data_IF_764953590448
#
_entry.id   IF_764953590448
#
_cell.length_a   1.000
_cell.length_b   1.000
_cell.length_c   1.000
_cell.angle_alpha   90.00
_cell.angle_beta   90.00
_cell.angle_gamma   90.00
#
_symmetry.space_group_name_H-M   'P 1'
#
loop_
_entity.id
_entity.type
_entity.pdbx_description
1 polymer ?
#
# COMPACT_ATOMS: atom_id res chain seq x y z
N UNK A 1 -32.82 -1.23 -10.35
CA UNK A 1 -31.07 -2.21 -9.95
C UNK A 1 -31.02 -1.48 -11.07
N UNK A 2 -29.88 -0.29 -10.53
CA UNK A 2 -29.36 0.82 -11.06
C UNK A 2 -28.23 -0.38 -11.99
N UNK A 3 -28.12 0.13 -13.30
CA UNK A 3 -26.95 -0.59 -14.07
C UNK A 3 -25.73 -0.25 -14.08
N UNK A 4 -24.47 -0.14 -13.75
CA UNK A 4 -23.45 0.45 -13.97
C UNK A 4 -22.67 0.54 -15.46
N UNK A 5 -22.63 1.28 -15.68
CA UNK A 5 -21.79 0.91 -16.98
C UNK A 5 -20.64 0.01 -17.19
N UNK A 6 -20.12 -0.91 -18.05
CA UNK A 6 -19.06 -1.48 -17.83
C UNK A 6 -17.62 -0.58 -17.86
N UNK A 7 -17.51 0.75 -18.44
CA UNK A 7 -16.34 1.57 -17.94
C UNK A 7 -16.72 1.80 -16.27
N UNK A 8 -17.98 1.95 -15.71
CA UNK A 8 -18.15 1.87 -14.07
C UNK A 8 -17.08 1.04 -13.77
N UNK A 9 -17.41 -0.65 -13.97
CA UNK A 9 -17.15 -1.41 -13.22
C UNK A 9 -15.90 -1.56 -13.88
N UNK A 10 -15.24 -1.28 -15.15
CA UNK A 10 -13.87 -1.17 -15.40
C UNK A 10 -12.68 -0.10 -14.35
N UNK A 11 -13.21 0.71 -14.13
CA UNK A 11 -12.59 2.04 -13.66
C UNK A 11 -12.25 1.80 -12.36
N UNK A 12 -14.11 0.93 -11.63
CA UNK A 12 -13.41 0.72 -9.96
C UNK A 12 -12.63 -0.36 -9.36
N UNK A 13 -12.22 -1.12 -10.76
CA UNK A 13 -11.24 -2.26 -10.76
C UNK A 13 -9.89 -2.10 -9.95
N UNK A 14 -9.33 -0.58 -10.49
CA UNK A 14 -8.28 -0.03 -10.22
C UNK A 14 -8.05 0.80 -9.03
N UNK A 15 -9.21 0.84 -8.27
CA UNK A 15 -9.83 2.48 -7.50
C UNK A 15 -8.06 1.61 -6.10
N UNK A 16 -7.51 2.87 -5.94
CA UNK A 16 -6.24 3.14 -5.27
C UNK A 16 -6.93 2.70 -3.77
N UNK A 17 -7.07 1.80 -2.82
CA UNK A 17 -7.52 1.63 -2.04
C UNK A 17 -6.41 2.66 -0.66
N UNK A 18 -6.87 3.64 -0.03
CA UNK A 18 -5.92 4.47 1.09
C UNK A 18 -5.87 3.21 2.41
N UNK A 19 -5.19 3.27 2.26
CA UNK A 19 -5.04 2.16 3.93
C UNK A 19 -3.87 3.56 5.12
N UNK A 20 -4.49 4.25 6.37
CA UNK A 20 -4.10 5.22 7.29
C UNK A 20 -3.27 4.44 8.31
N UNK A 21 -2.42 4.09 8.70
CA UNK A 21 -1.88 3.55 10.27
C UNK A 21 -1.08 4.80 10.30
N UNK A 22 -1.41 4.49 12.22
CA UNK A 22 -0.94 6.24 12.47
C UNK A 22 -0.42 5.38 14.74
N UNK A 23 0.62 5.07 14.50
CA UNK A 23 1.15 4.28 16.08
C UNK A 23 2.42 5.25 16.66
N UNK A 24 2.20 5.30 17.99
CA UNK A 24 2.58 6.16 19.16
C UNK A 24 3.51 4.94 19.73
N UNK A 25 4.58 5.21 19.63
CA UNK A 25 5.77 4.28 20.16
C UNK A 25 6.10 5.02 21.18
N UNK A 26 5.81 4.30 22.70
CA UNK A 26 5.90 5.15 24.27
C UNK A 26 7.53 5.13 23.94
N UNK A 27 8.40 5.68 24.13
CA UNK A 27 10.33 6.12 24.74
C UNK A 27 11.14 4.76 23.97
N UNK A 28 11.09 5.07 22.95
CA UNK A 28 11.84 4.12 22.14
C UNK A 28 13.10 3.07 22.35
N UNK A 29 13.00 2.18 23.28
CA UNK A 29 13.43 1.47 24.10
C UNK A 29 13.54 0.37 24.01
N UNK A 30 11.85 -0.08 24.11
CA UNK A 30 11.53 -1.58 23.21
C UNK A 30 11.06 -1.92 22.24
N UNK A 31 10.91 -2.94 21.40
CA UNK A 31 10.17 -3.28 20.22
C UNK A 31 8.63 -3.42 20.51
N UNK A 32 8.14 -2.82 19.44
CA UNK A 32 6.87 -2.55 19.72
C UNK A 32 6.00 -2.55 18.53
N UNK A 33 4.81 -3.42 18.86
CA UNK A 33 4.17 -3.98 17.69
C UNK A 33 2.33 -3.29 17.58
N UNK A 34 2.15 -2.39 16.63
CA UNK A 34 0.74 -1.98 16.73
C UNK A 34 -0.27 -2.68 15.31
N UNK A 35 -1.47 -3.54 16.14
CA UNK A 35 -2.14 -4.46 15.25
C UNK A 35 -3.52 -3.50 14.57
N UNK A 36 -3.49 -3.43 13.32
CA UNK A 36 -4.69 -2.73 13.12
C UNK A 36 -5.58 -3.76 12.39
N UNK A 37 -6.99 -3.60 12.59
CA UNK A 37 -7.87 -4.65 12.05
C UNK A 37 -8.56 -3.73 10.72
N UNK A 38 -8.23 -3.80 9.88
CA UNK A 38 -8.94 -2.81 8.46
C UNK A 38 -10.17 -3.86 8.06
N UNK A 39 -11.12 -3.08 7.84
CA UNK A 39 -12.55 -3.71 7.56
C UNK A 39 -12.14 -4.32 5.75
N UNK A 40 -11.06 -5.33 5.19
CA UNK A 40 -10.96 -5.80 4.25
C UNK A 40 -10.75 -6.94 4.53
N UNK A 41 -9.75 -7.91 3.46
CA UNK A 41 -8.94 -8.80 2.60
C UNK A 41 -7.72 -8.76 3.34
N UNK A 42 -7.48 -7.86 3.72
CA UNK A 42 -5.83 -7.25 4.00
C UNK A 42 -5.58 -7.37 5.82
N UNK A 43 -4.89 -7.82 6.76
CA UNK A 43 -4.66 -7.20 7.75
C UNK A 43 -3.26 -6.79 8.15
N UNK A 44 -3.38 -5.79 8.67
CA UNK A 44 -2.50 -4.54 9.22
C UNK A 44 -1.58 -4.72 10.23
N UNK A 45 -0.49 -4.43 10.34
CA UNK A 45 0.36 -4.24 11.23
C UNK A 45 1.45 -3.13 11.56
N UNK A 46 1.75 -2.34 12.04
CA UNK A 46 3.21 -1.73 12.20
C UNK A 46 4.13 -2.21 13.54
N UNK A 47 5.10 -2.69 13.10
CA UNK A 47 6.59 -2.49 14.08
C UNK A 47 7.29 -1.80 14.13
N UNK A 48 8.20 -1.60 15.11
CA UNK A 48 9.11 -0.53 15.38
C UNK A 48 9.93 -1.50 15.15
N UNK A 49 11.23 -1.38 14.92
CA UNK A 49 12.79 -1.80 15.60
C UNK A 49 13.40 -0.60 15.34
N UNK A 50 14.12 -0.94 16.84
CA UNK A 50 15.06 0.21 17.46
C UNK A 50 16.38 -0.34 16.94
N UNK A 51 17.42 0.30 15.90
CA UNK A 51 18.64 -0.25 16.03
C UNK A 51 19.75 1.02 17.28
N UNK A 52 21.05 0.34 17.33
CA UNK A 52 21.97 1.01 18.52
C UNK A 52 21.45 2.62 17.67
N UNK A 53 21.70 2.74 16.04
CA UNK A 53 21.50 3.95 15.53
C UNK A 53 21.14 4.39 14.72
N UNK A 54 19.72 3.65 14.98
CA UNK A 54 18.68 4.00 13.65
C UNK A 54 17.55 3.46 14.28
N UNK A 55 16.26 3.92 13.81
CA UNK A 55 15.30 3.57 13.22
C UNK A 55 14.74 2.70 12.52
N UNK A 56 14.16 1.52 12.18
CA UNK A 56 13.45 0.70 11.42
C UNK A 56 11.46 0.76 11.62
N UNK A 57 10.95 1.33 10.84
CA UNK A 57 9.44 1.29 10.82
C UNK A 57 9.16 0.12 9.50
N UNK A 58 8.08 -0.94 10.35
CA UNK A 58 7.76 -1.46 9.02
C UNK A 58 6.51 -1.20 9.03
N UNK A 59 5.44 -1.15 7.48
CA UNK A 59 4.43 -1.70 7.26
C UNK A 59 4.08 -3.26 6.82
N UNK A 60 3.40 -3.91 7.65
CA UNK A 60 3.26 -5.47 7.41
C UNK A 60 1.82 -5.48 6.57
N UNK A 61 1.64 -6.46 6.45
CA UNK A 61 -0.11 -6.94 5.67
C UNK A 61 0.53 -8.51 5.70
N UNK A 62 -0.76 -9.10 5.94
CA UNK A 62 -1.02 -10.36 5.41
C UNK A 62 -2.49 -10.06 4.82
N UNK A 63 -2.63 -11.11 4.19
CA UNK A 63 -4.35 -10.95 3.62
C UNK A 63 -4.11 -11.95 2.00
N UNK A 64 -5.09 -11.84 1.68
CA UNK A 64 -5.90 -12.85 0.15
C UNK A 64 -6.42 -11.89 -0.63
N UNK A 65 -5.25 -11.78 -1.68
CA UNK A 65 -5.31 -11.25 -3.01
C UNK A 65 -4.87 -12.49 -4.13
N UNK A 66 -6.24 -12.35 -5.29
CA UNK A 66 -6.04 -12.99 -6.15
C UNK A 66 -5.09 -12.07 -7.16
N UNK A 67 -5.06 -10.85 -6.97
CA UNK A 67 -4.39 -10.26 -7.95
C UNK A 67 -3.00 -9.91 -7.26
N UNK A 68 -1.85 -9.84 -8.26
CA UNK A 68 -0.82 -8.78 -7.93
C UNK A 68 -1.15 -7.67 -7.13
N UNK A 69 -0.43 -7.20 -6.37
CA UNK A 69 -0.59 -5.81 -5.52
C UNK A 69 0.63 -4.67 -5.48
N UNK A 70 0.32 -3.51 -5.92
CA UNK A 70 1.53 -2.81 -5.72
C UNK A 70 0.82 -1.81 -4.62
N UNK A 71 1.95 -1.79 -3.78
CA UNK A 71 1.69 -0.58 -2.56
C UNK A 71 2.74 0.41 -2.26
N UNK A 72 2.18 1.61 -2.24
CA UNK A 72 2.83 2.47 -2.37
C UNK A 72 2.65 3.22 -0.97
N UNK A 73 3.72 3.62 -0.21
CA UNK A 73 4.00 3.79 0.99
C UNK A 73 4.45 5.40 1.77
N UNK A 74 4.06 6.39 2.27
CA UNK A 74 4.35 6.79 2.69
C UNK A 74 4.37 7.02 3.94
N UNK A 75 6.15 7.22 4.70
CA UNK A 75 6.25 7.15 5.80
C UNK A 75 6.05 8.42 6.55
N UNK A 76 5.49 8.84 7.75
CA UNK A 76 5.97 9.93 8.13
C UNK A 76 6.54 9.66 9.77
N UNK A 77 7.09 10.13 10.05
CA UNK A 77 7.73 10.62 11.30
C UNK A 77 7.33 11.65 12.14
N UNK A 78 6.89 12.30 13.21
CA UNK A 78 5.91 13.03 13.16
C UNK A 78 6.75 13.93 14.66
N UNK A 79 7.06 15.20 14.57
CA UNK A 79 7.79 16.17 16.27
C UNK A 79 6.82 16.93 16.36
N UNK A 80 6.71 17.02 17.49
CA UNK A 80 5.89 17.99 18.15
C UNK A 80 6.67 19.28 17.51
N UNK A 81 5.69 19.97 17.33
CA UNK A 81 6.13 21.13 16.68
C UNK A 81 7.11 21.71 15.20
N UNK A 82 7.81 20.84 14.59
CA UNK A 82 8.48 20.43 13.65
C UNK A 82 7.85 20.23 12.25
N UNK A 83 7.92 20.21 10.84
CA UNK A 83 7.63 19.67 10.01
C UNK A 83 8.28 17.50 10.25
N UNK A 84 7.33 16.94 9.94
CA UNK A 84 6.85 15.27 9.79
C UNK A 84 8.37 15.23 8.44
N UNK A 85 9.10 14.24 9.00
CA UNK A 85 10.08 13.83 7.91
C UNK A 85 9.72 12.52 7.32
N UNK A 86 9.45 12.79 6.45
CA UNK A 86 8.89 11.81 5.68
C UNK A 86 9.37 10.99 4.07
N UNK A 87 9.00 9.61 4.40
CA UNK A 87 10.19 8.61 3.10
C UNK A 87 8.82 7.86 2.37
N UNK A 88 9.13 8.17 1.44
CA UNK A 88 8.18 7.23 0.38
C UNK A 88 8.93 5.88 -0.23
N UNK A 89 8.05 4.83 -0.18
CA UNK A 89 8.50 3.31 -0.37
C UNK A 89 7.51 3.21 -1.42
N UNK A 90 8.00 2.47 -2.37
CA UNK A 90 7.01 1.31 -3.34
C UNK A 90 7.41 -0.23 -3.55
N UNK A 91 6.40 -0.93 -3.02
CA UNK A 91 7.01 -2.07 -3.62
C UNK A 91 5.50 -2.74 -3.95
N UNK A 92 6.16 -3.82 -5.03
CA UNK A 92 5.05 -4.58 -5.59
C UNK A 92 5.13 -6.04 -4.95
N UNK A 93 3.89 -6.86 -4.59
CA UNK A 93 3.63 -8.62 -4.32
C UNK A 93 3.06 -8.93 -4.99
N UNK A 94 3.60 -9.75 -4.90
CA UNK A 94 2.83 -11.54 -5.28
C UNK A 94 2.06 -11.76 -4.05
N UNK A 95 0.48 -11.64 -4.01
CA UNK A 95 -0.07 -11.61 -2.85
C UNK A 95 -1.19 -13.04 -2.94
N UNK A 96 -0.81 -13.74 -4.07
CA UNK A 96 -1.42 -14.90 -4.68
C UNK A 96 -1.46 -16.11 -2.98
N UNK A 97 -0.33 -16.31 -2.53
CA UNK A 97 -0.28 -17.27 -1.33
C UNK A 97 -1.16 -16.49 0.01
N UNK A 98 -1.95 -16.41 0.56
CA UNK A 98 -2.79 -15.86 1.84
C UNK A 98 -1.98 -16.62 2.97
N UNK A 99 -0.93 -17.19 2.79
CA UNK A 99 -0.29 -17.47 3.99
C UNK A 99 0.67 -16.90 4.19
N UNK A 100 1.68 -16.31 3.27
CA UNK A 100 2.64 -14.87 3.15
C UNK A 100 2.54 -13.96 4.08
N UNK A 101 3.25 -12.75 4.51
CA UNK A 101 3.32 -11.72 5.28
C UNK A 101 4.01 -10.68 4.29
N UNK A 102 3.71 -10.11 4.31
CA UNK A 102 4.26 -8.98 3.17
C UNK A 102 5.06 -7.90 4.03
N UNK A 103 6.23 -7.00 3.70
CA UNK A 103 6.91 -6.09 4.58
C UNK A 103 6.85 -4.70 3.58
N UNK A 104 6.21 -3.67 4.15
CA UNK A 104 7.10 -2.46 3.31
C UNK A 104 7.81 -1.90 4.42
N UNK A 105 8.97 -1.11 4.61
CA UNK A 105 9.74 -0.94 4.77
C UNK A 105 10.83 0.36 5.09
N UNK A 106 10.80 1.04 6.28
CA UNK A 106 11.83 2.23 5.65
C UNK A 106 12.36 2.65 7.12
N UNK A 107 13.76 3.12 6.61
CA UNK A 107 14.68 3.49 7.87
C UNK A 107 15.11 4.99 8.04
N UNK A 108 15.11 5.37 9.55
CA UNK A 108 15.23 6.20 10.02
C UNK A 108 16.56 6.71 10.19
N UNK A 109 17.68 7.48 10.03
CA UNK A 109 18.82 6.98 10.34
C UNK A 109 19.21 8.47 11.33
N UNK A 110 20.00 7.93 12.56
CA UNK A 110 19.96 8.75 13.53
C UNK A 110 20.61 10.18 12.83
N UNK A 111 21.08 10.42 12.17
CA UNK A 111 21.22 12.11 11.72
C UNK A 111 20.23 12.77 11.07
N UNK A 112 19.03 11.84 11.04
CA UNK A 112 18.26 12.36 10.18
C UNK A 112 17.23 12.84 11.60
N UNK A 113 17.07 12.23 12.58
CA UNK A 113 16.74 12.32 13.84
C UNK A 113 17.48 12.64 15.08
N UNK A 114 18.93 13.07 14.86
CA UNK A 114 19.45 13.76 15.53
C UNK A 114 19.14 15.47 15.55
N UNK A 115 18.83 15.93 16.86
CA UNK A 115 18.14 17.16 16.97
C UNK A 115 16.85 17.62 17.04
N UNK A 116 16.54 16.22 16.48
CA UNK A 116 14.50 16.33 16.48
C UNK A 116 13.85 15.88 17.25
N UNK A 117 14.27 14.63 18.47
CA UNK A 117 13.88 14.01 19.43
C UNK A 117 15.24 14.61 20.46
N UNK A 118 14.77 14.58 21.64
CA UNK A 118 15.08 14.47 23.05
C UNK A 118 15.42 13.06 23.34
N UNK A 119 16.35 12.34 23.85
CA UNK A 119 16.35 11.03 24.47
C UNK A 119 15.16 10.51 25.37
N UNK A 120 13.99 9.66 25.40
CA UNK A 120 13.44 9.32 25.82
C UNK A 120 11.80 9.81 25.54
N UNK A 121 11.95 10.23 24.41
CA UNK A 121 10.69 11.40 23.51
C UNK A 121 9.67 10.13 22.83
N UNK A 122 8.54 9.95 23.05
CA UNK A 122 7.78 9.48 22.03
C UNK A 122 7.94 9.12 20.61
N UNK A 123 7.76 8.33 20.01
CA UNK A 123 8.19 8.48 18.58
C UNK A 123 6.63 7.91 17.91
N UNK A 124 6.23 9.30 17.36
CA UNK A 124 5.06 8.99 16.60
C UNK A 124 4.94 8.90 14.85
N UNK A 125 4.68 7.74 14.42
CA UNK A 125 4.84 7.54 12.79
C UNK A 125 3.16 7.44 12.57
N UNK A 126 3.18 7.97 11.30
CA UNK A 126 1.89 7.88 10.31
C UNK A 126 2.66 7.04 9.32
N UNK A 127 1.74 6.26 8.57
CA UNK A 127 1.85 5.29 7.50
C UNK A 127 0.84 5.38 6.57
N UNK A 128 1.18 6.42 5.41
CA UNK A 128 -0.23 6.17 4.47
C UNK A 128 0.45 5.41 3.18
N UNK A 129 -0.58 4.27 3.24
CA UNK A 129 -0.50 3.24 2.49
C UNK A 129 -1.46 3.49 0.83
N UNK A 130 -0.77 3.49 -0.52
CA UNK A 130 -2.03 3.30 -1.45
C UNK A 130 -1.31 1.79 -2.15
N UNK A 131 -2.74 1.31 -1.91
CA UNK A 131 -2.75 -0.30 -2.36
C UNK A 131 -3.29 -0.31 -3.80
N UNK A 132 -2.77 -0.10 -5.07
CA UNK A 132 -2.53 -0.29 -6.52
C UNK A 132 -3.10 -1.85 -6.76
N UNK A 133 -4.48 -2.85 -6.83
CA UNK A 133 -4.14 -3.73 -7.65
C UNK A 133 -4.16 -3.67 -9.04
N UNK A 134 -3.00 -4.68 -9.41
CA UNK A 134 -3.34 -4.69 -10.80
C UNK A 134 -3.57 -6.34 -11.42
N UNK A 135 -4.61 -5.85 -12.07
CA UNK A 135 -5.49 -7.14 -13.09
C UNK A 135 -4.27 -7.56 -13.80
N UNK A 136 -3.60 -9.19 -13.65
CA UNK A 136 -2.85 -9.34 -14.93
C UNK A 136 -3.63 -9.95 -15.83
N UNK A 137 -4.01 -9.22 -16.19
CA UNK A 137 -4.90 -9.63 -17.69
C UNK A 137 -4.01 -10.13 -18.82
N UNK A 138 -3.17 -10.88 -19.19
CA UNK A 138 -2.39 -10.99 -20.37
C UNK A 138 -3.46 -12.63 -20.79
N UNK A 139 -4.37 -12.29 -20.83
CA UNK A 139 -5.61 -13.33 -21.62
C UNK A 139 -6.24 -12.65 -23.01
N UNK A 140 -5.50 -13.09 -23.94
CA UNK A 140 -6.04 -12.63 -25.19
C UNK A 140 -5.84 -11.24 -26.02
N UNK A 141 -5.07 -11.24 -26.85
CA UNK A 141 -4.41 -10.78 -28.29
C UNK A 141 -5.49 -11.42 -29.06
N UNK A 142 -6.91 -11.50 -28.54
CA UNK A 142 -7.66 -12.17 -30.02
C UNK A 142 -7.40 -11.38 -31.18
N UNK A 143 -6.88 -11.29 -31.66
CA UNK A 143 -6.21 -11.31 -33.36
C UNK A 143 -7.46 -10.44 -33.87
N UNK A 144 -7.68 -9.20 -33.95
CA UNK A 144 -9.01 -8.27 -34.77
C UNK A 144 -9.42 -8.89 -35.78
N UNK A 145 -10.21 -9.96 -35.92
CA UNK A 145 -10.86 -10.67 -37.29
C UNK A 145 -11.38 -9.29 -38.14
N UNK A 146 -10.72 -8.74 -39.13
CA UNK A 146 -10.46 -7.36 -40.04
C UNK A 146 -12.49 -7.56 -40.50
N UNK A 147 -13.24 -6.90 -39.97
CA UNK A 147 -14.17 -6.48 -40.69
C UNK A 147 -14.27 -5.58 -41.76
N UNK A 148 -14.64 -6.55 -42.61
CA UNK A 148 -14.73 -5.76 -44.11
C UNK A 148 -15.69 -6.15 -44.80
N UNK A 149 -16.84 -5.30 -45.38
CA UNK A 149 -18.24 -5.54 -45.78
C UNK A 149 -19.30 -6.50 -46.35
N UNK A 150 -20.38 -5.89 -45.67
CA UNK A 150 -21.58 -5.73 -45.62
C UNK A 150 -21.23 -4.48 -47.01
N UNK A 151 -21.52 -4.89 -48.16
CA UNK A 151 -22.69 -4.10 -49.19
C UNK A 151 -23.92 -4.89 -49.61
N UNK A 152 -24.97 -3.53 -49.69
CA UNK A 152 -26.11 -4.19 -49.40
C UNK A 152 -26.96 -5.05 -50.25
N UNK A 153 -28.03 -5.42 -49.89
CA UNK A 153 -29.34 -5.91 -50.51
C UNK A 153 -29.63 -5.19 -51.40
N UNK A 154 -30.10 -6.05 -52.84
CA UNK A 154 -30.61 -5.46 -53.82
C UNK A 154 -32.41 -6.55 -53.90
N UNK A 155 -33.71 -6.15 -53.86
CA UNK A 155 -34.55 -7.00 -53.62
C UNK A 155 -35.12 -7.01 -55.00
N UNK A 156 -35.29 -7.79 -55.81
CA UNK A 156 -36.04 -8.24 -57.05
C UNK A 156 -36.52 -9.72 -56.32
#
# INVERSE_FOLDING_TARGET
>A
MQIFSLQEVMAAVNTPEPVKLEAIFDGALKWNKKTFKDKGTLTWWLELELTDDDFCISAFFKGASKMKISIEAEFKLLYPAQEPLIKEEKKDFDCTNKRNKYEVRTMFTEDEAKNRFENGSDLRFEVDLTIVKENNSEKSSVEPKPEAKQEPTVNQ
#
